data_IF_946751715395
#
_entry.id   IF_946751715395
#
_cell.length_a   1.000
_cell.length_b   1.000
_cell.length_c   1.000
_cell.angle_alpha   90.00
_cell.angle_beta   90.00
_cell.angle_gamma   90.00
#
_symmetry.space_group_name_H-M   'P 1'
#
loop_
_entity.id
_entity.type
_entity.pdbx_description
1 polymer ?
#
# COMPACT_ATOMS: atom_id res chain seq x y z
N UNK A 1 2.87 25.21 -14.67
CA UNK A 1 1.70 25.08 -14.87
C UNK A 1 1.92 23.19 -14.48
N UNK A 2 1.09 22.83 -13.36
CA UNK A 2 1.07 21.52 -12.76
C UNK A 2 0.58 20.51 -13.91
N UNK A 3 1.21 19.82 -14.26
CA UNK A 3 0.72 19.12 -15.70
C UNK A 3 -0.04 17.47 -14.80
N UNK A 4 -0.91 17.58 -14.87
CA UNK A 4 -1.19 15.72 -15.22
C UNK A 4 -0.05 14.86 -15.13
N UNK A 5 -0.24 13.85 -13.90
CA UNK A 5 1.21 12.76 -14.56
C UNK A 5 1.22 12.17 -15.67
N UNK A 6 1.82 11.76 -16.23
CA UNK A 6 1.64 10.83 -17.70
C UNK A 6 0.47 9.63 -17.46
N UNK A 7 1.05 8.93 -15.82
CA UNK A 7 0.43 7.80 -15.18
C UNK A 7 0.24 7.50 -14.22
N UNK A 8 -1.52 8.38 -14.43
CA UNK A 8 -2.52 8.54 -13.26
C UNK A 8 -2.74 7.26 -12.40
N UNK A 9 -2.71 5.97 -12.60
CA UNK A 9 -2.67 4.44 -11.95
C UNK A 9 -1.15 4.49 -10.98
N UNK A 10 -0.13 4.62 -11.73
CA UNK A 10 1.23 4.95 -10.02
C UNK A 10 0.88 6.20 -9.35
N UNK A 11 0.59 7.49 -9.88
CA UNK A 11 0.42 8.25 -9.18
C UNK A 11 -0.57 8.29 -8.37
N UNK A 12 -1.82 8.25 -8.65
CA UNK A 12 -2.86 8.13 -7.48
C UNK A 12 -2.64 6.86 -6.31
N UNK A 13 -2.05 5.74 -7.02
CA UNK A 13 -1.22 4.95 -5.41
C UNK A 13 -0.57 5.67 -4.65
N UNK A 14 0.59 6.41 -5.55
CA UNK A 14 1.71 6.58 -4.61
C UNK A 14 2.12 7.76 -4.10
N UNK A 15 2.15 9.16 -4.90
CA UNK A 15 2.41 10.56 -4.62
C UNK A 15 1.18 11.30 -4.67
N UNK A 16 0.22 10.96 -5.72
CA UNK A 16 -1.15 11.76 -5.31
C UNK A 16 -2.41 11.17 -5.16
N UNK A 17 -2.92 12.50 -4.08
CA UNK A 17 -4.07 12.51 -3.71
C UNK A 17 -4.45 13.73 -3.74
N UNK A 18 -5.78 14.28 -3.88
CA UNK A 18 -6.39 15.19 -3.74
C UNK A 18 -7.80 15.00 -2.70
N UNK A 19 -8.71 15.91 -2.40
CA UNK A 19 -9.52 15.69 -1.43
C UNK A 19 -10.64 15.79 -2.96
N UNK A 20 -11.57 14.94 -2.58
CA UNK A 20 -13.24 14.78 -3.03
C UNK A 20 -13.46 15.89 -3.41
N UNK A 21 -13.57 17.15 -2.94
CA UNK A 21 -14.02 18.47 -3.19
C UNK A 21 -12.96 19.27 -4.26
N UNK A 22 -11.62 18.80 -4.80
CA UNK A 22 -10.93 19.39 -5.26
C UNK A 22 -11.27 18.77 -6.89
N UNK A 23 -12.14 17.42 -6.65
CA UNK A 23 -12.41 16.63 -8.36
C UNK A 23 -13.92 16.69 -8.61
N UNK A 24 -13.89 16.94 -9.94
CA UNK A 24 -15.09 17.09 -10.84
C UNK A 24 -14.77 15.55 -11.86
N UNK A 25 -16.33 14.23 -11.20
CA UNK A 25 -16.08 13.54 -11.94
C UNK A 25 -17.19 13.60 -13.37
N UNK A 26 -17.15 12.84 -14.03
CA UNK A 26 -17.90 12.79 -15.11
C UNK A 26 -18.57 11.27 -14.36
N UNK A 27 -20.15 11.99 -15.05
CA UNK A 27 -21.24 10.50 -14.27
C UNK A 27 -21.00 9.20 -14.79
N UNK A 28 -20.64 9.19 -15.91
CA UNK A 28 -20.06 7.67 -16.74
C UNK A 28 -18.52 6.89 -15.88
N UNK A 29 -18.42 7.57 -15.43
CA UNK A 29 -16.68 7.42 -14.32
C UNK A 29 -17.27 6.85 -13.17
N UNK A 30 -17.83 7.40 -12.81
CA UNK A 30 -18.90 7.17 -11.33
C UNK A 30 -19.52 6.17 -11.52
N UNK A 31 -20.48 6.10 -12.63
CA UNK A 31 -20.94 4.87 -12.66
C UNK A 31 -20.07 3.46 -12.93
N UNK A 32 -19.06 3.31 -13.94
CA UNK A 32 -18.29 2.27 -14.00
C UNK A 32 -17.55 2.21 -12.20
N UNK A 33 -17.09 2.99 -11.58
CA UNK A 33 -16.49 2.81 -10.69
C UNK A 33 -17.46 1.97 -9.57
N UNK A 34 -18.75 2.71 -9.74
CA UNK A 34 -19.79 2.04 -8.61
C UNK A 34 -19.75 3.12 -7.32
N UNK A 35 -19.87 1.87 -6.06
CA UNK A 35 -19.95 2.99 -4.58
C UNK A 35 -18.70 2.64 -4.16
N UNK A 36 -18.56 3.62 -2.82
CA UNK A 36 -17.44 3.95 -2.46
C UNK A 36 -17.23 2.21 -1.47
N UNK A 37 -15.61 1.87 -1.30
CA UNK A 37 -15.09 0.65 -0.95
C UNK A 37 -15.75 0.32 0.18
N UNK A 38 -16.12 -0.39 0.41
CA UNK A 38 -16.95 -0.88 2.35
C UNK A 38 -15.42 -1.50 2.94
N UNK A 39 -14.65 -1.97 2.02
CA UNK A 39 -13.40 -2.62 2.52
C UNK A 39 -12.44 -1.58 2.86
N UNK A 40 -12.28 -0.88 2.44
CA UNK A 40 -11.31 0.72 2.68
C UNK A 40 -11.94 1.37 3.15
N UNK A 41 -12.41 1.64 4.72
CA UNK A 41 -13.15 2.55 5.23
C UNK A 41 -12.29 4.00 5.22
N UNK A 42 -10.93 3.60 5.89
CA UNK A 42 -9.80 4.85 5.98
C UNK A 42 -9.83 5.82 4.98
N UNK A 43 -9.32 4.92 3.69
CA UNK A 43 -9.06 5.68 2.45
C UNK A 43 -10.13 6.02 1.29
N UNK A 44 -11.03 5.81 1.99
CA UNK A 44 -12.31 5.75 0.61
C UNK A 44 -12.43 6.82 -0.89
N UNK A 45 -11.56 8.08 0.04
CA UNK A 45 -11.50 9.10 -1.07
C UNK A 45 -10.39 8.53 -1.97
N UNK A 46 -9.00 8.48 -1.43
CA UNK A 46 -8.05 7.80 -2.23
C UNK A 46 -8.40 6.66 -3.18
N UNK A 47 -9.47 5.62 -2.61
CA UNK A 47 -9.77 4.86 -3.07
C UNK A 47 -10.27 4.91 -4.46
N UNK A 48 -10.91 6.11 -4.46
CA UNK A 48 -12.21 5.96 -5.70
C UNK A 48 -11.75 7.05 -6.56
N UNK A 49 -10.61 7.88 -6.51
CA UNK A 49 -9.52 8.64 -7.33
C UNK A 49 -9.00 7.41 -7.92
N UNK A 50 -7.84 6.51 -6.85
CA UNK A 50 -7.52 5.03 -7.65
C UNK A 50 -8.49 4.43 -8.78
N UNK A 51 -9.57 4.08 -8.23
CA UNK A 51 -11.03 3.52 -8.64
C UNK A 51 -11.02 4.27 -9.83
N UNK A 52 -11.14 5.43 -10.32
CA UNK A 52 -10.80 6.30 -11.18
C UNK A 52 -9.68 6.31 -12.45
N UNK A 53 -8.90 6.36 -11.66
CA UNK A 53 -7.63 5.94 -12.62
C UNK A 53 -7.82 4.87 -13.54
N UNK A 54 -7.67 3.31 -12.43
CA UNK A 54 -8.21 1.97 -12.99
C UNK A 54 -8.98 1.99 -14.38
N UNK A 55 -10.36 3.23 -14.36
CA UNK A 55 -11.19 2.81 -15.08
C UNK A 55 -10.93 3.75 -16.47
N UNK A 56 -9.66 3.75 -16.27
CA UNK A 56 -8.93 4.37 -17.43
C UNK A 56 -9.66 5.65 -17.80
N UNK A 57 -9.66 6.44 -16.43
CA UNK A 57 -10.22 7.70 -16.75
C UNK A 57 -9.62 8.84 -17.57
N UNK A 58 -9.76 9.64 -17.95
CA UNK A 58 -8.78 10.93 -18.35
C UNK A 58 -8.44 12.39 -17.54
N UNK A 59 -7.75 12.51 -16.96
CA UNK A 59 -7.40 13.17 -16.04
C UNK A 59 -7.31 14.88 -16.57
N UNK A 60 -7.39 16.01 -16.38
CA UNK A 60 -7.28 17.50 -16.82
C UNK A 60 -7.50 18.41 -15.44
N UNK A 61 -5.94 18.91 -15.72
CA UNK A 61 -5.37 19.94 -14.45
C UNK A 61 -6.54 21.42 -14.83
N UNK A 62 -7.83 21.74 -13.85
CA UNK A 62 -8.40 23.21 -13.78
C UNK A 62 -7.78 24.27 -13.38
N UNK A 63 -6.90 24.94 -13.82
CA UNK A 63 -6.38 26.35 -13.06
C UNK A 63 -7.08 26.95 -12.36
N UNK A 64 -6.98 27.21 -10.88
CA UNK A 64 -7.55 28.17 -10.11
C UNK A 64 -7.96 27.78 -9.05
N UNK A 65 -8.38 27.85 -7.71
CA UNK A 65 -8.47 27.22 -6.54
C UNK A 65 -10.00 26.25 -6.46
N UNK A 66 -9.63 24.94 -6.69
CA UNK A 66 -11.21 24.20 -6.62
C UNK A 66 -11.48 23.68 -5.34
N UNK A 67 -11.07 23.95 -4.24
CA UNK A 67 -11.18 23.82 -2.68
C UNK A 67 -10.59 24.19 -1.60
N UNK A 68 -10.80 24.65 -0.26
CA UNK A 68 -9.61 24.65 0.65
C UNK A 68 -10.05 23.65 1.80
N UNK A 69 -9.13 22.91 1.73
CA UNK A 69 -9.15 21.52 2.62
C UNK A 69 -8.36 22.07 4.02
N UNK A 70 -9.55 21.78 5.02
CA UNK A 70 -8.81 22.00 6.41
C UNK A 70 -8.45 20.92 7.00
N UNK A 71 -7.62 20.82 7.41
CA UNK A 71 -6.54 20.31 8.12
C UNK A 71 -6.90 20.24 9.76
N UNK A 72 -6.97 19.27 10.21
CA UNK A 72 -7.21 19.30 11.45
C UNK A 72 -6.39 17.99 12.35
N UNK A 73 -5.55 17.93 13.89
CA UNK A 73 -5.31 17.13 14.59
C UNK A 73 -5.54 15.86 15.03
N UNK A 74 -6.65 15.28 14.12
CA UNK A 74 -7.84 13.98 14.63
C UNK A 74 -8.31 13.69 13.12
N UNK A 75 -8.25 13.98 12.27
CA UNK A 75 -8.59 12.91 11.18
C UNK A 75 -8.41 11.58 11.04
N UNK A 76 -9.43 11.03 10.07
CA UNK A 76 -9.75 9.72 10.36
C UNK A 76 -8.28 8.82 11.13
N UNK A 77 -7.69 9.44 9.32
CA UNK A 77 -5.86 8.54 9.18
C UNK A 77 -5.19 8.68 10.15
N UNK A 78 -5.17 9.66 11.49
CA UNK A 78 -4.46 9.91 12.37
C UNK A 78 -5.21 9.39 13.70
N UNK A 79 -6.12 9.37 14.02
CA UNK A 79 -6.92 8.63 14.80
C UNK A 79 -6.96 7.11 15.21
N UNK A 80 -6.71 6.23 13.70
CA UNK A 80 -7.15 5.49 13.87
C UNK A 80 -5.52 4.67 12.85
N UNK A 81 -4.16 4.90 12.83
CA UNK A 81 -3.11 4.79 12.01
C UNK A 81 -2.68 3.39 11.84
N UNK A 82 -3.25 2.21 12.58
CA UNK A 82 -3.28 0.75 12.49
C UNK A 82 -4.35 0.54 10.88
N UNK A 83 -5.47 1.08 11.57
CA UNK A 83 -6.46 0.87 10.26
C UNK A 83 -6.10 1.84 9.21
N UNK A 84 -5.40 2.57 9.19
CA UNK A 84 -4.58 3.41 7.85
C UNK A 84 -3.94 2.33 7.10
N UNK A 85 -3.36 1.98 8.13
CA UNK A 85 -1.69 1.44 7.64
C UNK A 85 -2.46 -0.16 6.89
N UNK A 86 -3.17 -0.69 7.51
CA UNK A 86 -3.88 -1.91 6.82
C UNK A 86 -4.87 -1.85 5.69
N UNK A 87 -5.46 -0.77 5.58
CA UNK A 87 -6.40 -0.12 4.18
C UNK A 87 -5.09 -0.16 3.16
N UNK A 88 -4.09 1.09 3.31
CA UNK A 88 -2.92 1.33 2.38
C UNK A 88 -2.63 -0.28 1.63
N UNK A 89 -2.30 -1.18 2.85
CA UNK A 89 -1.89 -2.46 2.38
C UNK A 89 -2.77 -3.09 1.61
N UNK A 90 -4.08 -3.61 1.92
CA UNK A 90 -4.97 -4.09 1.18
C UNK A 90 -5.38 -3.20 -0.24
N UNK A 91 -5.35 -1.99 -0.52
CA UNK A 91 -5.43 -1.31 -1.88
C UNK A 91 -4.56 -1.57 -2.45
N UNK A 92 -3.08 -1.49 -2.06
CA UNK A 92 -1.84 -2.10 -2.72
C UNK A 92 -1.78 -3.23 -3.52
N UNK A 93 -2.82 -4.62 -2.10
CA UNK A 93 -2.58 -6.31 -2.70
C UNK A 93 -3.80 -5.92 -3.84
N UNK A 94 -4.69 -5.31 -4.01
CA UNK A 94 -6.12 -5.28 -4.97
C UNK A 94 -6.10 -4.41 -6.06
N UNK A 95 -5.08 -3.55 -6.27
CA UNK A 95 -4.36 -2.48 -7.07
C UNK A 95 -3.27 -3.44 -8.19
N UNK A 96 -2.49 -4.13 -7.03
CA UNK A 96 -1.13 -5.39 -7.79
C UNK A 96 -2.53 -6.59 -8.80
N UNK A 97 -3.34 -7.20 -7.99
CA UNK A 97 -4.25 -7.99 -8.34
C UNK A 97 -4.77 -7.62 -9.72
N UNK A 98 -5.48 -6.36 -9.37
CA UNK A 98 -6.49 -5.40 -10.95
C UNK A 98 -5.07 -5.58 -12.40
N UNK A 99 -4.21 -4.93 -11.96
CA UNK A 99 -3.17 -4.89 -12.85
C UNK A 99 -2.63 -6.12 -13.08
N UNK A 100 -2.36 -6.85 -12.34
CA UNK A 100 -2.17 -8.50 -13.55
C UNK A 100 -3.34 -9.03 -14.22
N UNK A 101 -4.35 -8.62 -13.91
CA UNK A 101 -5.18 -9.05 -14.93
C UNK A 101 -5.86 -8.13 -15.96
N UNK A 102 -5.13 -7.03 -15.78
CA UNK A 102 -5.63 -5.82 -16.88
C UNK A 102 -4.45 -5.01 -17.31
N UNK A 103 -3.85 -5.74 -17.97
CA UNK A 103 -2.64 -5.35 -18.96
C UNK A 103 -1.30 -5.94 -18.13
N UNK A 104 -1.10 -6.75 -16.66
CA UNK A 104 0.17 -6.89 -16.20
C UNK A 104 0.62 -6.41 -15.18
N UNK A 105 1.17 -6.71 -14.48
CA UNK A 105 2.27 -5.81 -13.61
C UNK A 105 4.02 -6.05 -13.98
N UNK A 106 3.66 -4.52 -14.57
CA UNK A 106 4.83 -3.75 -14.74
C UNK A 106 6.11 -3.80 -13.95
N UNK A 107 7.03 -3.27 -14.36
CA UNK A 107 8.31 -3.26 -13.18
C UNK A 107 7.98 -1.77 -12.65
N UNK A 108 7.28 -1.08 -13.38
CA UNK A 108 7.15 0.48 -13.40
C UNK A 108 5.81 0.38 -11.73
N UNK A 109 4.82 -0.57 -12.11
CA UNK A 109 3.87 -1.02 -11.70
C UNK A 109 4.17 -1.47 -10.16
N UNK A 110 5.01 -2.81 -10.14
CA UNK A 110 5.73 -3.79 -9.46
C UNK A 110 6.29 -2.42 -8.45
N UNK A 111 7.22 -1.10 -8.75
CA UNK A 111 8.14 -1.26 -7.96
C UNK A 111 6.66 0.50 -7.33
N UNK A 112 5.54 0.66 -7.75
CA UNK A 112 4.91 1.77 -7.63
C UNK A 112 4.10 0.58 -5.98
N UNK A 113 3.76 -0.92 -6.35
CA UNK A 113 3.48 -1.42 -5.30
C UNK A 113 4.18 -1.62 -3.96
N UNK A 114 5.57 -1.51 -4.42
CA UNK A 114 6.57 -2.36 -3.69
C UNK A 114 6.87 -0.53 -2.24
N UNK A 115 6.63 0.42 -3.42
CA UNK A 115 7.17 1.72 -2.73
C UNK A 115 5.89 1.82 -1.40
N UNK A 116 4.36 1.44 -1.64
CA UNK A 116 3.49 1.94 -1.01
C UNK A 116 4.36 0.79 0.44
N UNK A 117 4.33 -0.30 0.12
CA UNK A 117 4.67 -1.82 0.96
C UNK A 117 5.90 -1.02 1.85
N UNK A 118 6.77 -0.62 1.28
CA UNK A 118 8.21 -0.12 1.88
C UNK A 118 7.04 1.15 3.01
N UNK A 119 6.34 1.72 2.65
CA UNK A 119 5.86 2.61 3.86
C UNK A 119 5.56 2.03 4.75
N UNK A 120 4.36 1.29 4.39
CA UNK A 120 3.58 0.09 5.38
C UNK A 120 4.56 -0.37 6.00
N UNK A 121 5.35 -1.31 5.49
CA UNK A 121 6.39 -1.90 6.33
C UNK A 121 6.86 -1.37 7.62
N UNK A 122 7.70 -0.26 7.25
CA UNK A 122 8.75 0.39 8.13
C UNK A 122 7.35 1.14 9.33
N UNK A 123 6.51 1.19 8.92
CA UNK A 123 5.38 2.22 10.00
C UNK A 123 5.02 0.92 10.80
N UNK A 124 4.84 -0.19 10.39
CA UNK A 124 3.56 -1.19 11.72
C UNK A 124 4.96 -1.82 12.09
N UNK A 125 6.14 -1.83 11.81
CA UNK A 125 7.46 -2.68 12.20
C UNK A 125 7.39 -3.04 13.77
N UNK A 126 6.70 -2.13 14.92
CA UNK A 126 7.41 -2.15 16.22
C UNK A 126 5.56 -2.08 16.67
N UNK A 127 4.60 -1.87 15.73
CA UNK A 127 3.25 -1.45 16.67
C UNK A 127 1.99 -2.66 16.08
N UNK A 128 2.38 -3.13 14.80
CA UNK A 128 1.36 -4.13 14.30
C UNK A 128 2.33 -5.16 13.97
N UNK A 129 2.28 -5.84 14.39
CA UNK A 129 3.46 -7.12 13.92
C UNK A 129 2.83 -7.87 12.68
N UNK A 130 1.44 -7.75 12.32
CA UNK A 130 0.60 -8.79 11.86
C UNK A 130 0.74 -8.01 10.29
N UNK A 131 -0.03 -6.92 10.24
CA UNK A 131 0.38 -6.31 9.21
C UNK A 131 1.78 -6.04 8.34
N UNK A 132 3.19 -5.98 9.24
CA UNK A 132 4.01 -5.86 9.11
C UNK A 132 4.49 -7.40 8.21
N UNK A 133 4.08 -8.12 8.78
CA UNK A 133 4.68 -9.79 8.23
C UNK A 133 3.63 -10.17 6.80
N UNK A 134 2.43 -9.51 6.78
CA UNK A 134 1.63 -9.69 5.89
C UNK A 134 1.97 -8.67 4.52
N UNK A 135 2.53 -7.69 4.93
CA UNK A 135 3.10 -6.56 3.82
C UNK A 135 4.84 -7.01 2.73
N UNK A 136 5.37 -7.50 3.94
CA UNK A 136 6.86 -8.04 3.46
C UNK A 136 6.27 -9.08 3.20
N UNK A 137 5.65 -9.80 3.26
CA UNK A 137 5.62 -11.19 2.41
C UNK A 137 4.58 -11.10 1.28
N UNK A 138 3.88 -9.86 1.05
CA UNK A 138 3.73 -9.42 -0.56
C UNK A 138 4.57 -8.94 -1.08
N UNK A 139 5.13 -8.00 -0.67
CA UNK A 139 6.47 -7.31 -1.43
C UNK A 139 7.62 -8.91 -1.51
N UNK A 140 7.60 -9.64 -0.86
CA UNK A 140 8.22 -10.74 -1.56
C UNK A 140 8.07 -11.88 -2.79
N UNK A 141 6.65 -11.99 -2.97
CA UNK A 141 6.05 -12.16 -4.00
C UNK A 141 6.32 -11.83 -5.38
N UNK A 142 5.91 -10.28 -5.47
CA UNK A 142 6.30 -9.53 -6.46
C UNK A 142 7.71 -9.47 -6.74
N UNK A 143 8.51 -9.21 -5.82
CA UNK A 143 10.00 -9.13 -5.80
C UNK A 143 10.97 -9.96 -5.23
N UNK A 144 11.01 -11.66 -4.86
CA UNK A 144 11.77 -12.36 -4.30
C UNK A 144 13.18 -11.75 -3.85
N UNK A 145 13.40 -11.88 -2.41
CA UNK A 145 14.69 -10.95 -1.82
C UNK A 145 14.05 -9.40 -1.38
N UNK A 146 13.29 -8.77 -1.88
CA UNK A 146 12.76 -7.45 -1.87
C UNK A 146 12.94 -7.09 0.06
N UNK A 147 13.63 -6.04 0.27
CA UNK A 147 13.06 -5.19 1.77
C UNK A 147 13.34 -4.11 1.67
N UNK A 148 12.42 -3.34 2.78
CA UNK A 148 12.51 -2.18 2.62
C UNK A 148 13.78 -1.40 2.75
N UNK A 149 14.03 -0.51 2.17
CA UNK A 149 15.49 0.60 2.11
C UNK A 149 15.01 1.51 3.07
N UNK A 150 15.51 1.55 4.28
CA UNK A 150 15.94 2.60 5.40
C UNK A 150 15.74 2.49 6.90
N UNK A 151 16.49 3.28 8.03
CA UNK A 151 16.82 3.08 9.50
C UNK A 151 17.69 2.23 9.66
N UNK A 152 18.30 2.74 10.69
CA UNK A 152 19.63 1.80 11.55
C UNK A 152 19.74 0.68 11.75
N UNK A 153 18.37 0.71 12.52
CA UNK A 153 17.56 -0.80 13.30
C UNK A 153 16.94 -1.79 11.90
N UNK A 154 16.67 -1.27 11.00
CA UNK A 154 16.79 -2.08 9.83
C UNK A 154 17.57 -2.57 8.93
N UNK A 155 18.93 -1.93 8.95
CA UNK A 155 20.35 -1.91 8.64
C UNK A 155 20.71 -3.62 9.30
N UNK A 156 20.77 -2.91 10.47
CA UNK A 156 21.18 -4.66 11.38
C UNK A 156 20.38 -5.54 11.44
N UNK A 157 19.00 -5.28 11.31
CA UNK A 157 18.46 -7.28 10.60
C UNK A 157 18.11 -7.39 9.54
N UNK A 158 18.71 -6.46 8.34
CA UNK A 158 18.92 -6.71 7.04
C UNK A 158 20.15 -7.59 6.65
N UNK A 159 21.61 -7.26 8.32
CA UNK A 159 22.55 -8.11 7.63
C UNK A 159 22.78 -9.32 8.29
N UNK A 160 21.12 -9.88 8.48
CA UNK A 160 20.94 -11.01 9.33
C UNK A 160 19.97 -11.95 8.51
N UNK A 161 19.17 -11.06 7.70
CA UNK A 161 17.93 -11.87 6.68
C UNK A 161 18.54 -11.64 5.49
N UNK A 162 19.98 -11.00 4.92
CA UNK A 162 19.98 -10.66 3.69
C UNK A 162 21.67 -11.34 2.91
N UNK A 163 21.97 -12.31 4.13
CA UNK A 163 22.80 -13.55 3.20
C UNK A 163 22.93 -14.74 4.35
N UNK A 164 22.94 -15.79 3.92
CA UNK A 164 23.55 -17.12 4.15
C UNK A 164 23.97 -18.17 3.17
N UNK A 165 24.94 -17.77 3.02
CA UNK A 165 26.21 -18.88 2.08
C UNK A 165 26.20 -19.92 2.80
N UNK A 166 25.37 -20.27 3.91
CA UNK A 166 26.13 -21.84 4.37
C UNK A 166 24.47 -21.76 5.17
N UNK A 167 24.00 -23.30 4.83
CA UNK A 167 22.96 -24.29 5.71
C UNK A 167 22.78 -23.49 7.39
N UNK A 168 23.66 -23.18 8.11
CA UNK A 168 23.11 -22.63 9.50
C UNK A 168 22.57 -21.36 9.46
N UNK A 169 22.68 -20.50 8.50
CA UNK A 169 22.52 -19.18 8.10
C UNK A 169 20.64 -19.31 7.73
N UNK A 170 20.44 -20.11 6.99
CA UNK A 170 19.52 -20.50 6.36
C UNK A 170 18.57 -21.09 7.51
N UNK A 171 18.74 -21.78 8.34
CA UNK A 171 17.93 -22.44 9.49
C UNK A 171 18.15 -20.77 10.72
N UNK A 172 18.97 -20.09 10.81
CA UNK A 172 18.32 -18.66 11.27
C UNK A 172 17.70 -17.93 10.94
N UNK A 173 17.88 -17.46 9.67
CA UNK A 173 16.51 -16.72 8.67
C UNK A 173 15.28 -17.81 8.76
N UNK A 174 15.21 -18.80 8.52
CA UNK A 174 13.75 -19.42 8.79
C UNK A 174 13.14 -19.32 10.37
N UNK A 175 14.15 -19.20 11.34
CA UNK A 175 14.01 -19.06 12.98
C UNK A 175 13.83 -17.71 13.22
N UNK A 176 14.50 -16.52 12.75
CA UNK A 176 14.19 -15.41 12.76
C UNK A 176 12.90 -14.57 11.76
N UNK A 177 12.58 -15.48 10.92
CA UNK A 177 11.13 -15.37 9.96
C UNK A 177 10.02 -15.93 10.88
N UNK A 178 9.97 -17.25 11.93
CA UNK A 178 9.47 -17.91 12.54
C UNK A 178 9.01 -16.84 13.56
N UNK A 179 10.15 -16.01 14.13
CA UNK A 179 9.87 -15.03 15.33
C UNK A 179 9.44 -13.53 14.57
N UNK A 180 9.62 -12.93 13.50
CA UNK A 180 9.15 -11.92 13.03
C UNK A 180 8.05 -11.89 12.14
N UNK A 181 7.46 -13.08 11.96
CA UNK A 181 6.04 -13.95 11.11
C UNK A 181 5.37 -14.62 11.77
N UNK A 182 5.66 -15.44 12.79
CA UNK A 182 5.04 -16.54 12.78
C UNK A 182 5.05 -16.86 14.92
N UNK A 183 3.72 -15.81 14.88
CA UNK A 183 2.76 -16.53 16.15
C UNK A 183 1.63 -15.69 15.89
N UNK A 184 0.83 -17.05 14.99
CA UNK A 184 -0.70 -17.29 15.24
C UNK A 184 -0.92 -18.08 15.00
N UNK A 185 -0.58 -19.45 15.52
CA UNK A 185 -1.16 -20.59 15.63
C UNK A 185 -1.05 -21.15 17.09
N UNK A 186 -1.79 -20.77 17.65
CA UNK A 186 -2.84 -20.99 18.91
C UNK A 186 -3.91 -20.88 19.32
N UNK A 187 -4.94 -21.46 18.98
CA UNK A 187 -6.32 -21.03 19.60
C UNK A 187 -7.39 -21.80 18.98
N UNK A 188 -7.64 -23.16 18.59
CA UNK A 188 -8.64 -23.48 18.49
C UNK A 188 -8.79 -25.30 18.57
N UNK A 189 -8.53 -25.65 19.80
CA UNK A 189 -8.64 -26.75 20.09
C UNK A 189 -9.21 -26.54 21.59
N UNK A 190 -10.58 -26.83 21.86
CA UNK A 190 -11.23 -26.92 22.96
C UNK A 190 -13.17 -26.79 22.76
N UNK A 191 -13.90 -28.16 21.69
CA UNK A 191 -14.87 -28.73 22.58
C UNK A 191 -15.42 -29.85 21.44
#
# INVERSE_FOLDING_TARGET
>A
MESVDPDPEIAALTHFWCPPAALLYRREIVERIGSWSKDLPIIQDARFLMDAALQRARFAHVPGVGAYYRVHGHSLSRANASAFLRDCLENAVQVEEFWRQNGGLTDERANAVLQVLSYVTRATFKTDHETFCRALSFARRIRPGWFPKGSRSFRLLSSVVGYPRSESGALAYRSLKRLLCGLNLSARTSD
#
